data_IF_433815560325
#
_entry.id   IF_433815560325
#
_cell.length_a   1.000
_cell.length_b   1.000
_cell.length_c   1.000
_cell.angle_alpha   90.00
_cell.angle_beta   90.00
_cell.angle_gamma   90.00
#
_symmetry.space_group_name_H-M   'P 1'
#
loop_
_entity.id
_entity.type
_entity.pdbx_description
1 polymer ?
#
# COMPACT_ATOMS: atom_id res chain seq x y z
N UNK A 1 -12.62 1.24 -14.94
CA UNK A 1 -12.95 1.20 -13.85
C UNK A 1 -12.16 0.92 -12.36
N UNK A 2 -11.78 1.80 -11.43
CA UNK A 2 -10.68 1.17 -10.78
C UNK A 2 -11.44 -0.02 -9.76
N UNK A 3 -11.00 -1.18 -9.46
CA UNK A 3 -11.12 -2.17 -8.94
C UNK A 3 -10.06 -2.67 -7.66
N UNK A 4 -9.01 -2.06 -8.40
CA UNK A 4 -8.05 -2.69 -6.90
C UNK A 4 -7.10 -1.52 -6.83
N UNK A 5 -6.57 -1.23 -5.97
CA UNK A 5 -5.50 0.13 -5.60
C UNK A 5 -4.19 -0.33 -4.50
N UNK A 6 -2.97 -0.28 -4.89
CA UNK A 6 -1.85 -0.11 -4.51
C UNK A 6 -1.59 1.04 -3.64
N UNK A 7 -1.73 0.89 -2.05
CA UNK A 7 -1.65 2.26 -1.50
C UNK A 7 0.37 2.38 -0.88
N UNK A 8 0.92 3.01 -1.91
CA UNK A 8 2.50 3.15 -1.55
C UNK A 8 2.64 3.89 -0.15
N UNK A 9 1.87 4.25 0.81
CA UNK A 9 2.40 4.28 2.06
C UNK A 9 1.94 3.74 3.42
N UNK A 10 2.26 4.00 4.67
CA UNK A 10 2.03 3.39 6.09
C UNK A 10 1.73 4.14 7.05
N UNK A 11 1.01 3.27 8.35
CA UNK A 11 0.17 4.23 9.33
C UNK A 11 -0.98 4.76 8.74
N UNK A 12 -1.05 6.02 9.21
CA UNK A 12 -3.02 6.68 9.64
C UNK A 12 -3.22 6.69 8.38
N UNK A 13 -2.44 7.57 7.24
CA UNK A 13 -3.27 7.72 6.02
C UNK A 13 -3.17 6.28 5.30
N UNK A 14 -2.31 5.30 5.24
CA UNK A 14 -2.91 4.14 4.70
C UNK A 14 -4.19 3.36 4.99
N UNK A 15 -4.23 3.40 6.35
CA UNK A 15 -5.87 3.13 7.18
C UNK A 15 -6.65 3.63 6.42
N UNK A 16 -6.19 5.36 6.60
CA UNK A 16 -7.61 6.28 5.96
C UNK A 16 -7.85 6.07 4.46
N UNK A 17 -6.89 5.67 3.12
CA UNK A 17 -6.72 5.01 2.14
C UNK A 17 -7.49 3.57 1.90
N UNK A 18 -7.10 2.76 3.24
CA UNK A 18 -7.95 1.49 3.12
C UNK A 18 -9.17 1.97 3.35
N UNK A 19 -9.56 2.71 4.04
CA UNK A 19 -11.17 3.21 4.98
C UNK A 19 -12.25 3.17 3.30
N UNK A 20 -11.53 4.13 2.45
CA UNK A 20 -12.13 4.80 1.71
C UNK A 20 -12.45 3.56 0.29
N UNK A 21 -11.29 2.71 -0.04
CA UNK A 21 -11.25 1.95 -0.75
C UNK A 21 -12.66 1.24 -0.55
N UNK A 22 -12.92 0.83 0.80
CA UNK A 22 -14.07 -0.36 1.56
C UNK A 22 -15.25 0.26 1.00
N UNK A 23 -15.12 1.84 1.90
CA UNK A 23 -16.49 2.31 1.35
C UNK A 23 -16.85 2.66 -0.26
N UNK A 24 -15.69 2.64 -0.84
CA UNK A 24 -16.18 2.74 -2.27
C UNK A 24 -16.05 1.00 -2.75
N UNK A 25 -16.53 0.05 -2.56
CA UNK A 25 -16.30 -1.46 -2.51
C UNK A 25 -15.23 -1.87 -3.97
N UNK A 26 -13.98 -1.19 -3.38
CA UNK A 26 -12.34 -0.99 -4.29
C UNK A 26 -11.66 -2.07 -2.85
N UNK A 27 -11.23 -2.96 -3.57
CA UNK A 27 -9.84 -4.33 -2.95
C UNK A 27 -8.78 -2.97 -2.95
N UNK A 28 -8.21 -2.81 -1.83
CA UNK A 28 -7.08 -2.25 -1.24
C UNK A 28 -5.41 -2.89 -0.66
N UNK A 29 -4.51 -2.88 -1.79
CA UNK A 29 -3.55 -3.48 -1.35
C UNK A 29 -2.28 -2.69 -0.75
N UNK A 30 -1.98 -3.08 0.74
CA UNK A 30 -1.01 -2.36 1.57
C UNK A 30 0.36 -2.75 1.42
N UNK A 31 1.58 -2.10 1.32
CA UNK A 31 2.61 -2.30 1.32
C UNK A 31 3.82 -2.57 2.81
N UNK A 32 4.38 -3.13 3.44
CA UNK A 32 5.17 -2.96 4.53
C UNK A 32 6.06 -3.29 4.39
N UNK A 33 7.32 -2.55 5.12
CA UNK A 33 8.25 -2.84 5.94
C UNK A 33 8.58 -3.98 6.76
N UNK A 34 9.21 -4.92 7.27
CA UNK A 34 9.25 -6.00 7.86
C UNK A 34 9.20 -5.07 9.87
N UNK A 35 9.67 -4.48 10.02
CA UNK A 35 9.13 -3.42 11.33
C UNK A 35 7.90 -3.31 11.28
N UNK A 36 6.98 -3.23 10.27
CA UNK A 36 5.64 -2.74 10.14
C UNK A 36 4.52 -3.67 9.96
N UNK A 37 5.33 -5.09 9.78
CA UNK A 37 4.39 -6.08 9.61
C UNK A 37 3.21 -6.34 10.12
N UNK A 38 3.12 -5.88 11.43
CA UNK A 38 2.01 -5.71 12.16
C UNK A 38 1.32 -4.99 12.43
N UNK A 39 1.57 -3.72 11.60
CA UNK A 39 1.09 -2.16 11.52
C UNK A 39 -0.64 -2.60 11.29
N UNK A 40 -1.81 -1.44 11.92
CA UNK A 40 -2.98 -1.91 11.69
C UNK A 40 -3.27 -1.57 9.86
N UNK A 41 -2.53 -0.88 9.30
CA UNK A 41 -2.83 -0.69 7.55
C UNK A 41 -2.75 -2.39 6.86
N UNK A 42 -1.87 -3.01 7.71
CA UNK A 42 -1.92 -4.10 6.99
C UNK A 42 -2.44 -5.04 7.15
N UNK A 43 -3.15 -5.29 8.61
CA UNK A 43 -3.96 -5.99 8.96
C UNK A 43 -5.47 -5.19 8.45
N UNK A 44 -5.60 -4.05 8.29
CA UNK A 44 -7.01 -3.82 7.33
C UNK A 44 -6.87 -3.68 6.10
N UNK A 45 -5.89 -3.75 5.28
CA UNK A 45 -6.01 -3.97 3.85
C UNK A 45 -6.67 -5.67 3.29
N UNK A 46 -7.16 -5.35 2.28
CA UNK A 46 -7.84 -6.70 1.41
C UNK A 46 -6.06 -7.89 1.79
N UNK A 47 -5.37 -7.28 0.78
CA UNK A 47 -4.06 -7.75 0.28
C UNK A 47 -2.91 -6.84 1.21
N UNK A 48 -1.60 -7.56 1.95
CA UNK A 48 -0.40 -6.96 1.97
C UNK A 48 0.63 -7.30 1.75
N UNK A 49 1.76 -7.04 0.95
CA UNK A 49 3.11 -7.76 0.72
C UNK A 49 4.37 -6.39 1.18
N UNK A 50 5.47 -7.84 1.80
CA UNK A 50 6.76 -6.89 2.18
C UNK A 50 7.17 -5.93 0.96
N UNK A 51 7.64 -5.00 1.69
CA UNK A 51 8.76 -4.38 0.55
C UNK A 51 9.93 -4.33 0.44
N UNK A 52 10.56 -5.14 2.00
CA UNK A 52 12.01 -5.35 2.37
C UNK A 52 12.34 -5.12 4.12
N UNK A 53 13.47 -5.70 4.67
CA UNK A 53 13.88 -5.90 5.33
C UNK A 53 14.15 -3.81 6.48
N UNK A 54 14.74 -2.96 5.53
CA UNK A 54 15.19 -1.78 5.52
C UNK A 54 13.59 -0.93 6.58
N UNK A 55 13.55 -0.15 7.12
CA UNK A 55 12.33 0.43 7.85
C UNK A 55 11.80 1.72 6.60
N UNK A 56 12.71 2.10 5.77
CA UNK A 56 12.71 3.28 4.82
C UNK A 56 12.78 2.83 3.53
N UNK A 57 13.70 1.92 2.93
CA UNK A 57 14.28 2.08 1.72
C UNK A 57 13.42 0.91 0.66
N UNK A 58 11.98 0.71 1.32
CA UNK A 58 11.74 -0.11 0.92
C UNK A 58 10.02 0.16 0.27
N UNK A 59 9.64 1.84 0.71
CA UNK A 59 8.86 2.82 0.47
C UNK A 59 9.35 3.92 -0.37
N UNK A 60 10.40 4.35 -0.51
CA UNK A 60 11.53 5.22 -1.83
C UNK A 60 11.47 3.95 -2.72
N UNK A 61 11.30 3.00 -3.23
CA UNK A 61 11.85 2.40 -4.10
C UNK A 61 10.42 2.68 -5.15
N UNK A 62 10.30 3.51 -5.58
CA UNK A 62 9.49 3.27 -7.12
C UNK A 62 9.11 2.03 -8.31
N UNK A 63 10.22 1.80 -8.35
CA UNK A 63 9.97 0.56 -9.30
C UNK A 63 9.79 -0.64 -8.64
N UNK A 64 10.57 -1.02 -7.11
CA UNK A 64 9.50 -2.25 -6.65
C UNK A 64 8.33 -1.85 -6.31
N UNK A 65 7.47 -0.89 -6.29
CA UNK A 65 6.77 -0.42 -5.98
C UNK A 65 5.90 -0.92 -7.23
N UNK A 66 5.78 -0.29 -8.32
CA UNK A 66 4.93 0.05 -9.52
C UNK A 66 5.22 -1.88 -10.04
N UNK A 67 6.10 -2.50 -9.82
CA UNK A 67 6.19 -3.70 -10.05
C UNK A 67 5.94 -4.55 -9.50
N UNK A 68 5.26 -4.56 -8.01
CA UNK A 68 4.62 -5.25 -7.67
C UNK A 68 2.85 -4.80 -7.69
N UNK A 69 2.56 -3.60 -8.08
CA UNK A 69 0.95 -2.82 -8.41
C UNK A 69 1.09 -3.75 -9.88
N UNK A 70 1.58 -3.80 -10.33
CA UNK A 70 1.39 -4.92 -11.77
C UNK A 70 1.36 -6.43 -11.40
N UNK A 71 2.37 -6.35 -10.66
CA UNK A 71 1.86 -8.12 -10.14
C UNK A 71 0.89 -8.56 -9.62
N UNK A 72 0.47 -7.73 -9.19
CA UNK A 72 -1.02 -7.85 -7.82
C UNK A 72 -1.96 -7.54 -8.41
N UNK A 73 -1.93 -6.73 -9.61
CA UNK A 73 -3.04 -6.29 -10.39
C UNK A 73 -4.21 -5.29 -10.26
N UNK A 74 -2.91 -4.28 -9.79
CA UNK A 74 -3.74 -3.04 -9.60
C UNK A 74 -4.28 -2.27 -10.24
N UNK A 75 -5.15 -1.31 -10.48
CA UNK A 75 -5.36 -0.55 -11.94
C UNK A 75 -4.42 1.05 -11.28
N UNK A 76 -4.43 1.13 -10.09
CA UNK A 76 -3.99 2.45 -9.07
C UNK A 76 -3.03 2.36 -8.10
N UNK A 77 -2.55 3.59 -8.06
CA UNK A 77 -1.95 3.43 -6.78
C UNK A 77 -2.13 4.65 -6.31
N UNK A 78 -2.45 4.67 -4.57
CA UNK A 78 -2.50 6.36 -3.87
C UNK A 78 -0.89 6.39 -3.06
N UNK A 79 -0.20 7.76 -3.41
CA UNK A 79 0.92 7.53 -2.59
C UNK A 79 0.97 8.13 -1.15
N UNK A 80 -0.75 8.38 -1.08
CA UNK A 80 -0.95 9.26 0.58
C UNK A 80 -0.26 11.03 0.63
N UNK A 81 0.34 11.36 1.09
CA UNK A 81 1.64 12.26 1.72
C UNK A 81 3.12 11.90 1.87
N UNK A 82 4.11 12.54 1.76
CA UNK A 82 5.14 12.25 2.41
C UNK A 82 5.80 11.47 1.35
N UNK A 83 5.67 10.22 0.88
CA UNK A 83 6.62 8.72 0.22
C UNK A 83 6.82 9.36 -0.65
N UNK A 84 6.17 8.96 -1.75
CA UNK A 84 5.99 9.13 -3.11
C UNK A 84 5.12 10.26 -3.54
N UNK A 85 4.97 10.78 -2.98
CA UNK A 85 4.07 11.70 -3.61
C UNK A 85 4.04 13.26 -3.51
#
# INVERSE_FOLDING_TARGET
MIRKILIANRGEIAVRIVRACQEANIESVAIYAEPDRHALHVKKASEAYSVGQDPLAGYLNAHRIVNLAVSTGCDALHPGYGFLS
#
